data_IF_113684012904
#
_entry.id   IF_113684012904
#
_cell.length_a   1.000
_cell.length_b   1.000
_cell.length_c   1.000
_cell.angle_alpha   90.00
_cell.angle_beta   90.00
_cell.angle_gamma   90.00
#
_symmetry.space_group_name_H-M   'P 1'
#
loop_
_entity.id
_entity.type
_entity.pdbx_description
1 polymer ?
#
# COMPACT_ATOMS: atom_id res chain seq x y z
N UNK A 1 -17.10 -17.17 -23.96
CA UNK A 1 -15.38 -17.19 -23.99
C UNK A 1 -14.92 -15.95 -24.46
N UNK A 2 -15.24 -14.91 -24.96
CA UNK A 2 -14.23 -13.61 -25.07
C UNK A 2 -14.42 -12.64 -23.58
N UNK A 3 -16.13 -12.59 -23.61
CA UNK A 3 -15.98 -10.99 -22.00
C UNK A 3 -15.29 -11.38 -20.58
N UNK A 4 -15.43 -13.34 -20.75
CA UNK A 4 -13.98 -13.44 -19.41
C UNK A 4 -13.15 -12.88 -19.55
N UNK A 5 -12.40 -13.25 -20.58
CA UNK A 5 -11.15 -13.03 -21.11
C UNK A 5 -10.91 -11.58 -20.91
N UNK A 6 -11.59 -10.76 -21.66
CA UNK A 6 -11.43 -9.59 -21.10
C UNK A 6 -11.74 -8.79 -19.95
N UNK A 7 -12.37 -9.05 -19.24
CA UNK A 7 -12.40 -8.84 -17.81
C UNK A 7 -11.28 -9.68 -16.92
N UNK A 8 -10.64 -10.78 -16.72
CA UNK A 8 -9.33 -11.09 -17.00
C UNK A 8 -8.45 -10.58 -16.57
N UNK A 9 -7.92 -9.90 -18.03
CA UNK A 9 -6.70 -9.03 -18.40
C UNK A 9 -7.34 -7.39 -17.70
N UNK A 10 -8.53 -6.97 -18.05
CA UNK A 10 -8.34 -5.93 -17.25
C UNK A 10 -7.82 -6.25 -15.45
N UNK A 11 -8.44 -7.24 -14.65
CA UNK A 11 -8.32 -7.23 -13.79
C UNK A 11 -6.80 -7.23 -13.51
N UNK A 12 -5.84 -7.87 -14.10
CA UNK A 12 -4.46 -8.35 -14.15
C UNK A 12 -4.29 -7.21 -14.28
N UNK A 13 -4.40 -6.02 -15.19
CA UNK A 13 -4.17 -4.24 -15.92
C UNK A 13 -3.92 -3.78 -14.27
N UNK A 14 -5.32 -3.78 -13.76
CA UNK A 14 -5.82 -3.13 -12.44
C UNK A 14 -5.00 -3.10 -11.28
N UNK A 15 -4.43 -4.53 -11.15
CA UNK A 15 -3.99 -4.97 -10.52
C UNK A 15 -2.47 -4.42 -10.18
N UNK A 16 -2.00 -4.44 -11.46
CA UNK A 16 -0.43 -4.48 -11.72
C UNK A 16 0.20 -2.89 -11.88
N UNK A 17 -0.83 -2.34 -12.25
CA UNK A 17 -1.19 -0.53 -11.56
C UNK A 17 -0.81 -0.16 -10.49
N UNK A 18 -1.84 -0.88 -9.43
CA UNK A 18 -2.11 -0.18 -8.43
C UNK A 18 -0.40 -0.61 -7.52
N UNK A 19 -0.44 -1.56 -7.76
CA UNK A 19 0.63 -2.10 -7.05
C UNK A 19 1.90 -1.44 -7.27
N UNK A 20 2.52 -1.20 -8.44
CA UNK A 20 3.35 -0.03 -9.02
C UNK A 20 3.19 1.29 -8.35
N UNK A 21 2.21 1.98 -8.37
CA UNK A 21 1.11 2.85 -7.42
C UNK A 21 1.79 3.20 -6.53
N UNK A 22 1.31 2.11 -5.87
CA UNK A 22 1.41 1.68 -4.44
C UNK A 22 2.97 1.85 -3.40
N UNK A 23 3.63 0.92 -4.74
CA UNK A 23 5.09 1.06 -4.58
C UNK A 23 6.08 2.05 -4.50
N UNK A 24 5.30 3.19 -5.50
CA UNK A 24 5.86 4.25 -6.01
C UNK A 24 5.45 5.40 -4.36
N UNK A 25 4.26 5.03 -3.93
CA UNK A 25 3.87 6.08 -2.57
C UNK A 25 4.63 5.40 -1.73
N UNK A 26 4.89 4.22 -1.64
CA UNK A 26 6.00 3.54 -0.35
C UNK A 26 7.31 4.38 -0.42
N UNK A 27 7.49 4.20 -1.20
CA UNK A 27 9.51 4.88 -1.38
C UNK A 27 9.13 6.54 -1.18
N UNK A 28 8.22 7.45 -1.74
CA UNK A 28 8.28 8.32 -1.25
C UNK A 28 8.03 8.67 0.13
N UNK A 29 7.03 8.09 1.05
CA UNK A 29 6.50 7.84 2.32
C UNK A 29 8.02 7.65 3.08
N UNK A 30 8.46 6.94 2.67
CA UNK A 30 9.95 6.01 2.91
C UNK A 30 10.80 7.08 3.69
N UNK A 31 10.85 7.98 1.93
CA UNK A 31 11.75 8.52 1.94
C UNK A 31 11.65 9.93 2.90
N UNK A 32 10.32 10.80 2.94
CA UNK A 32 10.16 11.61 3.48
C UNK A 32 10.20 11.64 5.17
N UNK A 33 9.91 9.76 5.62
CA UNK A 33 10.09 9.76 6.81
C UNK A 33 11.80 10.06 7.12
N UNK A 34 12.73 9.12 6.47
CA UNK A 34 14.54 9.66 6.78
C UNK A 34 14.86 11.20 6.76
N UNK A 35 13.67 12.41 5.78
CA UNK A 35 14.25 13.47 6.19
C UNK A 35 13.85 13.86 7.30
N UNK A 36 12.52 13.75 7.61
CA UNK A 36 11.80 13.87 8.69
C UNK A 36 12.78 13.28 10.11
N UNK A 37 12.65 12.17 10.10
CA UNK A 37 13.27 11.74 11.66
C UNK A 37 15.44 12.38 11.86
N UNK A 38 15.59 12.95 10.46
CA UNK A 38 17.04 13.42 10.06
C UNK A 38 16.60 14.81 11.28
N UNK A 39 15.63 15.48 10.34
CA UNK A 39 15.02 16.51 10.74
C UNK A 39 15.02 16.83 12.40
N UNK A 40 14.52 15.91 13.26
CA UNK A 40 13.74 16.10 14.23
C UNK A 40 15.27 15.75 15.32
N UNK A 41 16.16 14.52 14.91
CA UNK A 41 17.12 14.82 15.12
C UNK A 41 18.16 15.71 15.68
N UNK A 42 18.18 16.39 14.88
CA UNK A 42 18.88 18.22 14.83
C UNK A 42 17.88 18.85 15.97
N UNK A 43 16.91 18.86 15.94
CA UNK A 43 16.12 19.86 17.05
C UNK A 43 16.19 19.96 18.43
N UNK A 44 17.10 19.79 19.02
CA UNK A 44 17.62 19.90 20.38
C UNK A 44 17.19 20.38 21.71
N UNK A 45 15.61 21.42 20.92
CA UNK A 45 14.95 21.66 21.95
C UNK A 45 13.56 20.39 22.45
N UNK A 46 13.69 19.81 21.38
CA UNK A 46 12.62 18.76 21.06
C UNK A 46 12.36 17.57 22.41
N UNK A 47 11.44 17.69 22.97
CA UNK A 47 11.72 16.19 24.51
C UNK A 47 11.45 14.90 23.92
N UNK A 48 12.23 14.16 24.68
CA UNK A 48 11.94 12.61 24.05
C UNK A 48 10.40 12.35 23.85
N UNK A 49 9.64 12.69 24.42
CA UNK A 49 8.14 12.41 24.01
C UNK A 49 7.26 12.88 22.79
N UNK A 50 8.21 13.90 22.35
CA UNK A 50 7.86 14.14 21.08
C UNK A 50 8.45 13.55 20.62
N UNK A 51 10.07 13.21 20.24
CA UNK A 51 10.73 12.11 19.11
C UNK A 51 9.23 11.04 19.44
N UNK A 52 9.03 10.36 20.38
CA UNK A 52 8.50 9.27 20.35
C UNK A 52 7.20 8.99 19.71
N UNK A 53 6.74 10.02 19.75
CA UNK A 53 5.15 10.65 19.38
C UNK A 53 5.45 10.47 17.67
N UNK A 54 6.57 11.16 17.38
CA UNK A 54 6.50 11.09 15.81
C UNK A 54 6.78 9.60 15.07
N UNK A 55 7.94 9.17 15.92
CA UNK A 55 8.21 7.51 15.64
C UNK A 55 6.96 6.20 15.53
N UNK A 56 5.62 6.73 17.02
CA UNK A 56 4.50 5.68 16.43
C UNK A 56 3.74 6.47 15.78
N UNK A 57 3.91 7.72 15.41
CA UNK A 57 2.78 8.18 14.12
C UNK A 57 3.63 7.38 12.36
N UNK A 58 4.75 7.45 12.58
CA UNK A 58 4.86 6.90 11.68
C UNK A 58 5.04 5.16 11.42
N UNK A 59 4.88 4.46 12.32
CA UNK A 59 4.43 3.39 12.55
C UNK A 59 2.60 3.18 12.42
N UNK A 60 2.43 3.74 12.65
CA UNK A 60 0.85 4.20 12.26
C UNK A 60 0.33 4.13 11.09
N UNK A 61 0.91 5.09 10.40
CA UNK A 61 0.91 5.37 8.63
C UNK A 61 1.49 3.97 8.26
N UNK A 62 2.71 3.28 8.26
CA UNK A 62 2.97 2.48 8.03
C UNK A 62 1.90 1.22 7.86
N UNK A 63 1.20 0.69 9.23
CA UNK A 63 0.72 0.11 9.53
C UNK A 63 -0.78 0.23 8.85
N UNK A 64 -1.44 1.07 8.37
CA UNK A 64 -2.30 1.92 7.84
C UNK A 64 -2.08 1.62 5.98
N UNK A 65 -0.78 1.99 5.99
CA UNK A 65 -1.06 1.38 4.41
C UNK A 65 -0.50 0.26 4.41
N UNK A 66 -0.37 -0.85 5.14
CA UNK A 66 0.11 -2.50 5.00
C UNK A 66 -1.49 -3.03 4.73
N UNK A 67 -2.49 -2.51 5.54
CA UNK A 67 -3.64 -2.81 6.16
C UNK A 67 -4.40 -2.38 4.65
N UNK A 68 -3.82 -1.33 3.87
CA UNK A 68 -5.02 -0.77 3.16
C UNK A 68 -4.54 -1.59 1.56
N UNK A 69 -2.68 -2.24 0.93
CA UNK A 69 -2.41 -3.09 0.14
C UNK A 69 -2.91 -4.33 0.45
N UNK A 70 -3.56 -4.87 1.65
CA UNK A 70 -3.93 -6.11 1.91
C UNK A 70 -5.23 -6.06 1.75
N UNK A 71 -5.71 -5.28 1.70
CA UNK A 71 -7.75 -5.12 1.68
C UNK A 71 -7.92 -4.91 -0.17
N UNK A 72 -7.34 -4.54 -0.57
CA UNK A 72 -6.88 -4.34 -2.05
C UNK A 72 -6.51 -5.68 -2.46
N UNK A 73 -5.60 -6.34 -2.34
CA UNK A 73 -4.92 -7.81 -2.91
C UNK A 73 -6.24 -8.34 -2.39
N UNK A 74 -6.54 -9.04 -1.17
CA UNK A 74 -8.12 -9.60 -0.72
C UNK A 74 -9.09 -9.45 -1.49
N UNK A 75 -9.10 -8.34 -2.62
CA UNK A 75 -10.30 -7.97 -3.74
C UNK A 75 -9.75 -8.79 -4.42
N UNK A 76 -8.68 -8.15 -5.32
CA UNK A 76 -8.39 -8.55 -6.43
C UNK A 76 -8.15 -10.17 -6.46
N UNK A 77 -7.89 -10.93 -5.38
CA UNK A 77 -7.88 -12.30 -5.30
C UNK A 77 -9.53 -12.91 -5.49
N UNK A 78 -10.19 -12.38 -4.73
CA UNK A 78 -11.79 -12.85 -4.88
C UNK A 78 -12.49 -12.50 -6.07
N UNK A 79 -12.16 -11.36 -6.90
CA UNK A 79 -12.63 -11.00 -8.37
C UNK A 79 -12.15 -12.06 -8.89
N UNK A 80 -10.82 -13.03 -9.30
CA UNK A 80 -9.75 -13.31 -10.11
C UNK A 80 -10.92 -15.03 -9.56
N UNK A 81 -11.04 -15.22 -8.17
CA UNK A 81 -12.17 -16.70 -8.10
C UNK A 81 -13.60 -16.64 -8.28
N UNK A 82 -14.06 -15.39 -8.74
CA UNK A 82 -15.24 -15.21 -9.54
C UNK A 82 -14.89 -15.27 -10.69
N UNK A 83 -14.14 -14.93 -11.57
CA UNK A 83 -13.99 -15.21 -13.10
C UNK A 83 -13.51 -16.41 -13.41
N UNK A 84 -12.72 -17.26 -12.66
CA UNK A 84 -12.23 -18.30 -12.74
C UNK A 84 -12.98 -19.39 -12.72
N UNK A 85 -13.98 -19.34 -11.57
CA UNK A 85 -15.17 -20.28 -11.25
C UNK A 85 -16.19 -19.89 -12.24
N UNK A 86 -16.50 -18.77 -13.35
CA UNK A 86 -17.07 -18.75 -14.01
C UNK A 86 -16.17 -19.16 -15.66
N UNK A 87 -15.20 -19.95 -15.73
CA UNK A 87 -14.61 -20.57 -17.12
C UNK A 87 -15.05 -21.98 -17.02
N UNK A 88 -15.98 -22.37 -15.82
CA UNK A 88 -16.02 -23.87 -15.44
C UNK A 88 -17.42 -24.26 -15.42
N UNK A 89 -17.96 -23.89 -16.50
CA UNK A 89 -20.02 -23.98 -16.20
C UNK A 89 -20.22 -23.81 -17.86
#
# INVERSE_FOLDING_TARGET
MEAGKIATQTITFQKTFFNSSFNAVCAIQDQTEKVGETFLNQMTWLPEEGHKSFKDSIEMYKKARNNFKKAVDDGFEKFEQIFAGKEGH
#
